data_IF_146694651522
#
_entry.id   IF_146694651522
#
_cell.length_a   1.000
_cell.length_b   1.000
_cell.length_c   1.000
_cell.angle_alpha   90.00
_cell.angle_beta   90.00
_cell.angle_gamma   90.00
#
_symmetry.space_group_name_H-M   'P 1'
#
loop_
_entity.id
_entity.type
_entity.pdbx_description
1 polymer ?
#
# COMPACT_ATOMS: atom_id res chain seq x y z
N UNK A 1 16.01 5.19 -10.48
CA UNK A 1 15.53 4.90 -12.00
C UNK A 1 15.72 3.30 -12.19
N UNK A 2 16.53 2.12 -11.25
CA UNK A 2 16.50 0.99 -12.07
C UNK A 2 15.16 0.28 -12.08
N UNK A 3 14.17 0.23 -10.92
CA UNK A 3 12.71 -0.29 -11.01
C UNK A 3 11.88 0.24 -12.38
N UNK A 4 11.93 1.85 -13.18
CA UNK A 4 11.22 2.17 -14.00
C UNK A 4 11.71 1.62 -15.38
N UNK A 5 13.03 1.11 -15.50
CA UNK A 5 13.64 0.08 -16.23
C UNK A 5 12.94 -1.28 -16.56
N UNK A 6 12.58 -1.76 -15.34
CA UNK A 6 11.47 -2.78 -15.34
C UNK A 6 10.16 -3.06 -15.29
N UNK A 7 9.36 -1.82 -14.83
CA UNK A 7 8.17 -1.30 -15.37
C UNK A 7 8.05 0.05 -15.63
N UNK A 8 7.56 0.15 -16.67
CA UNK A 8 7.28 1.11 -17.43
C UNK A 8 6.34 2.25 -16.33
N UNK A 9 6.66 3.47 -15.78
CA UNK A 9 5.59 4.42 -15.04
C UNK A 9 5.81 3.98 -13.75
N UNK A 10 6.47 2.95 -13.48
CA UNK A 10 6.86 2.82 -11.57
C UNK A 10 6.95 4.05 -10.69
N UNK A 11 8.13 4.56 -11.12
CA UNK A 11 8.51 6.30 -10.77
C UNK A 11 7.71 6.94 -10.70
N UNK A 12 6.66 7.30 -11.97
CA UNK A 12 5.99 8.36 -11.93
C UNK A 12 4.88 7.73 -11.05
N UNK A 13 3.98 6.33 -11.00
CA UNK A 13 3.16 6.01 -9.58
C UNK A 13 3.59 6.41 -8.50
N UNK A 14 4.91 5.55 -8.13
CA UNK A 14 5.22 6.34 -7.18
C UNK A 14 5.31 7.34 -6.39
N UNK A 15 5.52 8.50 -6.99
CA UNK A 15 5.74 9.78 -7.10
C UNK A 15 4.04 10.40 -6.87
N UNK A 16 3.23 10.03 -7.59
CA UNK A 16 1.78 10.42 -7.46
C UNK A 16 1.10 10.02 -6.16
N UNK A 17 1.95 8.69 -5.65
CA UNK A 17 1.96 8.23 -4.00
C UNK A 17 1.81 8.89 -2.65
N UNK A 18 2.84 9.71 -3.34
CA UNK A 18 4.02 10.52 -2.33
C UNK A 18 3.04 12.31 -2.36
N UNK A 19 2.89 12.50 -3.46
CA UNK A 19 3.01 13.95 -3.62
C UNK A 19 1.62 13.78 -3.43
N UNK A 20 0.65 14.59 -3.14
CA UNK A 20 -0.66 14.71 -3.25
C UNK A 20 -1.28 16.12 -4.20
N UNK A 21 -2.07 15.43 -4.83
CA UNK A 21 -2.29 16.63 -6.38
C UNK A 21 -4.20 16.28 -5.87
N UNK A 22 -4.61 17.66 -6.17
CA UNK A 22 -6.22 18.29 -5.72
C UNK A 22 -6.66 17.78 -7.36
N UNK A 23 -7.79 17.39 -6.86
CA UNK A 23 -8.95 16.45 -8.04
C UNK A 23 -9.39 18.16 -9.02
N UNK A 24 -8.92 18.06 -9.96
CA UNK A 24 -9.94 18.93 -10.98
C UNK A 24 -10.76 18.26 -11.50
N UNK A 25 -11.78 19.30 -10.95
CA UNK A 25 -13.52 18.66 -11.74
C UNK A 25 -13.48 19.31 -13.18
N UNK A 26 -12.80 19.37 -13.68
CA UNK A 26 -13.26 19.40 -15.30
C UNK A 26 -13.20 18.88 -16.03
N UNK A 27 -14.51 18.53 -16.86
CA UNK A 27 -14.37 17.24 -17.93
C UNK A 27 -13.00 16.54 -18.80
N UNK A 28 -12.21 15.46 -18.24
CA UNK A 28 -11.45 14.79 -18.61
C UNK A 28 -12.09 14.18 -19.39
N UNK A 29 -11.02 13.58 -21.12
CA UNK A 29 -10.68 12.57 -21.18
C UNK A 29 -10.92 11.25 -20.79
N UNK A 30 -11.61 10.05 -20.87
CA UNK A 30 -11.73 8.73 -19.89
C UNK A 30 -10.44 8.43 -19.12
N UNK A 31 -9.20 8.53 -20.12
CA UNK A 31 -7.94 7.85 -19.47
C UNK A 31 -7.77 9.00 -18.44
N UNK A 32 -7.75 10.31 -18.75
CA UNK A 32 -7.27 11.20 -17.80
C UNK A 32 -8.10 11.49 -16.20
N UNK A 33 -9.71 11.03 -16.48
CA UNK A 33 -10.08 10.57 -15.24
C UNK A 33 -9.84 9.66 -14.57
N UNK A 34 -9.31 8.25 -15.18
CA UNK A 34 -8.80 7.37 -14.42
C UNK A 34 -7.30 7.48 -13.92
N UNK A 35 -6.46 8.53 -14.45
CA UNK A 35 -5.55 9.08 -14.39
C UNK A 35 -5.06 9.62 -13.09
N UNK A 36 -5.86 10.91 -12.98
CA UNK A 36 -6.69 11.61 -11.72
C UNK A 36 -7.25 11.01 -10.39
N UNK A 37 -7.62 10.30 -10.78
CA UNK A 37 -8.78 8.94 -9.54
C UNK A 37 -7.53 8.33 -9.18
N UNK A 38 -6.27 8.03 -9.71
CA UNK A 38 -5.16 7.02 -9.33
C UNK A 38 -4.00 8.23 -8.48
N UNK A 39 -4.04 9.35 -8.87
CA UNK A 39 -3.05 10.43 -8.60
C UNK A 39 -3.51 10.35 -7.37
N UNK A 40 -4.75 10.63 -7.21
CA UNK A 40 -5.10 11.10 -5.97
C UNK A 40 -5.29 10.03 -4.43
N UNK A 41 -4.51 9.03 -5.06
CA UNK A 41 -4.41 7.90 -3.84
C UNK A 41 -3.31 8.22 -3.07
N UNK A 42 -2.67 7.76 -2.11
CA UNK A 42 -1.55 7.98 -1.06
C UNK A 42 -1.08 6.60 0.16
N UNK A 43 0.41 6.98 -0.34
CA UNK A 43 0.27 6.26 0.98
C UNK A 43 0.66 6.41 2.70
N UNK A 44 0.05 5.33 3.30
CA UNK A 44 -0.30 5.31 4.78
C UNK A 44 0.49 4.68 5.49
N UNK A 45 1.09 4.43 6.50
CA UNK A 45 1.59 3.49 7.20
C UNK A 45 0.57 4.02 8.97
N UNK A 46 -0.18 2.78 8.97
CA UNK A 46 -0.75 2.69 10.28
C UNK A 46 -0.50 0.84 10.89
N UNK A 47 -1.26 1.24 12.24
CA UNK A 47 -0.43 -0.20 13.39
C UNK A 47 -1.85 -0.86 12.85
N UNK A 48 -1.58 -2.09 12.52
CA UNK A 48 -2.60 -3.37 12.68
C UNK A 48 -3.34 -3.54 13.41
N UNK A 49 -5.06 -3.56 13.33
CA UNK A 49 -5.60 -4.09 14.51
C UNK A 49 -4.86 -5.61 15.62
N UNK A 50 -5.26 -5.25 16.20
CA UNK A 50 -5.08 -7.01 16.96
C UNK A 50 -6.00 -7.81 16.36
N UNK A 51 -6.98 -7.69 16.08
CA UNK A 51 -7.75 -8.64 15.51
C UNK A 51 -7.34 -9.50 14.26
N UNK A 52 -6.28 -8.91 13.89
CA UNK A 52 -5.69 -9.88 12.99
C UNK A 52 -4.60 -10.59 13.29
N UNK A 53 -4.32 -10.40 14.51
CA UNK A 53 -3.54 -11.83 15.40
C UNK A 53 -3.57 -13.18 14.53
N UNK A 54 -2.18 -13.41 14.75
CA UNK A 54 -2.50 -15.02 13.90
C UNK A 54 -2.54 -15.58 12.48
N UNK A 55 -3.49 -14.17 11.68
CA UNK A 55 -3.73 -14.43 10.16
C UNK A 55 -2.77 -14.13 9.34
N UNK A 56 -2.54 -15.13 8.59
CA UNK A 56 -1.65 -14.57 7.09
C UNK A 56 -1.73 -13.14 6.64
N UNK A 57 -0.49 -12.39 6.53
CA UNK A 57 -0.26 -11.17 5.93
C UNK A 57 -1.15 -11.39 4.48
N UNK A 58 -1.23 -12.07 3.86
CA UNK A 58 -2.29 -12.43 2.65
C UNK A 58 -3.83 -12.49 2.53
N UNK A 59 -4.69 -12.92 4.29
CA UNK A 59 -5.58 -13.02 4.71
C UNK A 59 -5.69 -11.53 5.10
N UNK A 60 -4.92 -10.61 5.38
CA UNK A 60 -5.53 -9.63 6.12
C UNK A 60 -5.66 -8.79 5.15
N UNK A 61 -4.43 -8.89 3.70
CA UNK A 61 -5.01 -8.05 2.69
C UNK A 61 -6.19 -8.30 2.18
N UNK A 62 -6.45 -9.20 1.99
CA UNK A 62 -7.60 -10.05 1.39
C UNK A 62 -9.10 -8.78 1.78
N UNK A 63 -8.96 -9.30 3.36
CA UNK A 63 -10.07 -8.62 4.32
C UNK A 63 -10.31 -7.11 4.49
N UNK A 64 -8.60 -6.79 4.48
CA UNK A 64 -8.62 -5.36 4.91
C UNK A 64 -9.44 -4.55 3.47
N UNK A 65 -8.68 -5.24 2.06
CA UNK A 65 -9.34 -4.41 0.40
C UNK A 65 -10.70 -4.52 0.67
N UNK A 66 -11.15 -5.71 1.12
CA UNK A 66 -12.73 -6.12 1.44
C UNK A 66 -13.59 -4.89 2.22
N UNK A 67 -13.08 -4.81 3.07
CA UNK A 67 -13.77 -4.26 4.28
C UNK A 67 -13.44 -2.38 4.26
N UNK A 68 -12.42 -2.02 3.41
CA UNK A 68 -11.97 -0.54 3.40
C UNK A 68 -11.61 0.11 2.04
N UNK A 69 -11.34 -1.07 1.33
CA UNK A 69 -11.12 -0.55 0.15
C UNK A 69 -9.67 -0.12 -0.23
N UNK A 70 -8.88 -0.25 1.05
CA UNK A 70 -7.48 0.00 1.05
C UNK A 70 -6.37 -0.76 0.85
N UNK A 71 -5.24 -1.07 0.04
CA UNK A 71 -4.22 -1.86 -0.60
C UNK A 71 -3.56 -1.95 0.57
N UNK A 72 -3.36 -3.00 1.18
CA UNK A 72 -2.04 -3.45 2.38
C UNK A 72 -0.78 -3.66 1.61
N UNK A 73 0.27 -3.42 1.08
CA UNK A 73 1.13 -3.73 0.58
C UNK A 73 2.63 -4.35 0.98
N UNK A 74 2.61 -3.92 2.37
CA UNK A 74 4.06 -3.83 2.94
C UNK A 74 3.43 -4.09 4.44
N UNK A 75 4.29 -4.53 5.01
CA UNK A 75 4.49 -4.11 6.92
C UNK A 75 5.51 -4.12 7.72
N UNK A 76 6.17 -3.33 8.58
CA UNK A 76 7.06 -3.69 9.60
C UNK A 76 7.35 -4.78 10.38
N UNK A 77 8.30 -5.40 10.36
CA UNK A 77 8.66 -6.54 11.69
C UNK A 77 9.68 -5.97 11.99
N UNK A 78 9.60 -6.03 13.71
CA UNK A 78 10.40 -6.03 14.49
C UNK A 78 11.52 -7.41 14.88
N UNK A 79 12.50 -8.11 14.64
CA UNK A 79 12.98 -8.72 15.02
C UNK A 79 13.14 -8.86 16.90
N UNK A 80 13.64 -9.80 17.45
CA UNK A 80 13.82 -10.11 18.48
C UNK A 80 15.14 -9.16 19.20
N UNK A 81 15.53 -8.53 18.33
CA UNK A 81 17.06 -7.82 18.59
C UNK A 81 16.81 -6.19 19.04
N UNK A 82 15.24 -6.18 18.66
CA UNK A 82 14.47 -4.99 18.30
C UNK A 82 14.85 -4.30 16.95
N UNK A 83 15.33 -4.60 15.74
CA UNK A 83 15.98 -4.15 14.60
C UNK A 83 14.21 -4.17 13.78
N UNK A 84 13.67 -3.17 13.34
CA UNK A 84 12.61 -2.78 12.56
C UNK A 84 12.86 -2.66 11.48
N UNK A 85 12.13 -3.95 10.63
CA UNK A 85 12.69 -3.55 9.08
C UNK A 85 11.28 -3.78 8.38
N UNK A 86 11.12 -2.75 7.30
CA UNK A 86 9.81 -2.77 6.34
C UNK A 86 10.05 -3.69 5.46
N UNK A 87 8.79 -4.47 5.27
CA UNK A 87 8.91 -5.88 4.56
C UNK A 87 8.01 -5.30 3.78
N UNK A 88 7.78 -5.89 2.13
CA UNK A 88 7.46 -5.45 0.92
C UNK A 88 6.78 -6.82 0.63
N UNK A 89 5.17 -6.95 0.94
CA UNK A 89 4.69 -8.22 0.73
C UNK A 89 5.19 -9.27 1.05
N UNK A 90 4.90 -9.64 2.39
CA UNK A 90 5.86 -10.92 2.79
C UNK A 90 4.79 -12.44 2.60
N UNK A 91 4.06 -11.98 2.36
CA UNK A 91 2.61 -13.12 1.59
C UNK A 91 2.35 -14.28 2.67
N UNK A 92 2.74 -15.15 2.97
CA UNK A 92 2.61 -16.33 4.44
C UNK A 92 3.09 -15.47 5.39
N UNK A 93 3.70 -14.21 5.80
CA UNK A 93 4.07 -14.03 6.96
C UNK A 93 2.72 -13.95 8.07
N UNK A 94 2.90 -14.64 9.42
CA UNK A 94 1.84 -14.61 10.02
C UNK A 94 1.94 -13.25 10.96
N UNK A 95 0.74 -12.41 11.33
CA UNK A 95 0.88 -11.14 12.33
C UNK A 95 0.96 -12.10 13.55
N UNK A 96 2.23 -11.39 14.08
CA UNK A 96 1.79 -11.61 15.76
C UNK A 96 0.44 -11.15 16.41
N UNK A 97 0.07 -11.62 17.50
CA UNK A 97 -1.22 -11.62 18.22
C UNK A 97 -0.96 -10.80 18.85
N UNK A 98 0.06 -9.89 19.18
CA UNK A 98 0.47 -8.69 19.83
C UNK A 98 0.36 -7.23 19.71
N UNK A 99 -0.10 -7.30 17.72
CA UNK A 99 0.72 -5.91 17.49
C UNK A 99 0.37 -5.34 17.43
#
# INVERSE_FOLDING_TARGET
>A
MGKSCLCPGFSTLICNLMISSGQNDDECEPWMTEYLSGSGKEIYCTTLSPSFGGMTFNEVCSQLYRVTGATLFAVEITDTLGYSRVILNPARYRIPPNT
#
